data_IF_073561872703
#
_entry.id   IF_073561872703
#
_cell.length_a   1.000
_cell.length_b   1.000
_cell.length_c   1.000
_cell.angle_alpha   90.00
_cell.angle_beta   90.00
_cell.angle_gamma   90.00
#
_symmetry.space_group_name_H-M   'P 1'
#
loop_
_entity.id
_entity.type
_entity.pdbx_description
1 polymer ?
#
# COMPACT_ATOMS: atom_id res chain seq x y z
N UNK A 1 9.51 12.47 -14.46
CA UNK A 1 8.44 12.86 -13.85
C UNK A 1 8.85 11.50 -12.83
N UNK A 2 9.53 11.54 -11.07
CA UNK A 2 9.79 11.19 -10.37
C UNK A 2 8.83 10.45 -9.43
N UNK A 3 8.32 8.75 -9.57
CA UNK A 3 7.95 8.60 -8.52
C UNK A 3 8.28 8.85 -7.14
N UNK A 4 7.19 9.80 -6.30
CA UNK A 4 7.22 10.11 -5.08
C UNK A 4 7.51 8.64 -4.50
N UNK A 5 8.75 8.99 -3.35
CA UNK A 5 9.44 7.77 -2.40
C UNK A 5 8.34 7.42 -1.65
N UNK A 6 8.17 5.64 -1.34
CA UNK A 6 7.12 5.26 -0.19
C UNK A 6 7.66 5.72 0.99
N UNK A 7 6.75 6.14 1.39
CA UNK A 7 7.18 5.83 3.06
C UNK A 7 6.42 5.43 4.08
N UNK A 8 6.92 4.96 5.34
CA UNK A 8 6.75 4.43 6.13
C UNK A 8 5.56 4.94 7.00
N UNK A 9 4.23 4.71 7.28
CA UNK A 9 3.24 5.20 7.32
C UNK A 9 2.38 5.39 6.86
N UNK A 10 2.52 5.47 5.25
CA UNK A 10 1.40 6.45 4.35
C UNK A 10 -0.03 4.78 3.92
N UNK A 11 -1.01 5.64 3.64
CA UNK A 11 -2.05 4.16 3.13
C UNK A 11 -1.94 4.51 1.83
N UNK A 12 -2.01 3.24 1.25
CA UNK A 12 -2.66 3.17 -0.05
C UNK A 12 -3.68 2.20 -0.62
N UNK A 13 -4.77 2.29 -1.15
CA UNK A 13 -5.62 1.83 -2.02
C UNK A 13 -4.90 1.05 -3.06
N UNK A 14 -5.58 -0.71 -3.05
CA UNK A 14 -5.40 -1.08 -4.23
C UNK A 14 -6.13 -1.22 -5.16
N UNK A 15 -5.66 -0.84 -6.46
CA UNK A 15 -6.20 -0.49 -7.83
C UNK A 15 -7.13 -1.64 -8.84
N UNK A 16 -6.66 -3.13 -8.20
CA UNK A 16 -6.63 -3.91 -8.69
C UNK A 16 -8.97 -4.00 -8.21
N UNK A 17 -9.90 -3.65 -9.10
CA UNK A 17 -10.98 -4.20 -8.88
C UNK A 17 -11.91 -5.38 -8.65
N UNK A 18 -11.12 -6.05 -8.36
CA UNK A 18 -11.41 -7.58 -8.04
C UNK A 18 -10.57 -7.65 -6.33
N UNK A 19 -10.10 -6.18 -5.97
CA UNK A 19 -9.09 -6.22 -4.69
C UNK A 19 -10.15 -5.12 -3.65
N UNK A 20 -11.01 -4.32 -4.59
CA UNK A 20 -11.59 -3.18 -3.78
C UNK A 20 -12.56 -3.84 -2.54
N UNK A 21 -12.57 -2.94 -1.52
CA UNK A 21 -12.39 -1.81 -1.54
C UNK A 21 -10.50 -1.82 -0.34
N UNK A 22 -9.77 -2.84 -0.88
CA UNK A 22 -8.32 -2.92 -0.37
C UNK A 22 -7.76 -1.99 0.29
N UNK A 23 -7.37 -1.53 1.22
CA UNK A 23 -6.07 -0.39 1.73
C UNK A 23 -5.31 -1.59 2.79
N UNK A 24 -3.71 -0.85 2.25
CA UNK A 24 -2.82 -1.03 3.39
C UNK A 24 -1.86 0.07 3.74
N UNK A 25 -1.06 -0.27 5.11
CA UNK A 25 -0.30 0.81 5.49
C UNK A 25 0.57 0.08 5.17
N UNK A 26 2.02 1.13 4.84
CA UNK A 26 3.37 0.57 4.69
C UNK A 26 3.94 0.78 6.49
N UNK A 27 4.17 -0.31 6.92
CA UNK A 27 4.79 -0.31 8.12
C UNK A 27 6.58 -0.61 8.81
N UNK A 28 7.12 -0.49 7.00
CA UNK A 28 8.58 -0.77 6.97
C UNK A 28 8.98 -0.83 5.41
N UNK A 29 10.63 -0.14 5.37
CA UNK A 29 10.65 -0.24 3.76
C UNK A 29 11.96 -1.23 4.05
N UNK A 30 12.05 -2.02 3.35
CA UNK A 30 13.36 -3.32 3.27
C UNK A 30 13.75 -3.82 2.04
N UNK A 31 14.92 -2.72 1.75
CA UNK A 31 14.99 -2.74 0.73
C UNK A 31 14.41 -1.99 -0.51
N UNK A 32 14.04 -3.38 -1.76
CA UNK A 32 12.94 -3.00 -2.90
C UNK A 32 11.32 -3.39 -2.56
N UNK A 33 11.25 -4.05 -0.61
CA UNK A 33 10.32 -4.11 -0.84
C UNK A 33 9.71 -3.16 0.37
N UNK A 34 8.20 -3.48 0.36
CA UNK A 34 7.58 -2.62 1.75
C UNK A 34 7.22 -3.60 2.08
N UNK A 35 6.94 -3.88 3.97
CA UNK A 35 6.43 -4.48 4.15
C UNK A 35 5.00 -3.63 4.64
N UNK A 36 3.94 -4.23 4.59
CA UNK A 36 2.50 -3.61 4.72
C UNK A 36 1.50 -4.50 5.34
N UNK A 37 0.57 -3.44 6.16
CA UNK A 37 -0.15 -4.25 6.85
C UNK A 37 -1.56 -3.64 6.23
N UNK A 38 -2.53 -4.89 6.02
CA UNK A 38 -4.05 -4.78 5.66
C UNK A 38 -4.96 -3.85 6.73
N UNK A 39 -4.96 -2.35 6.63
CA UNK A 39 -6.12 -1.51 6.80
C UNK A 39 -7.38 -1.79 6.65
N UNK A 40 -7.88 -2.04 5.88
CA UNK A 40 -9.79 -2.34 4.62
C UNK A 40 -9.12 -3.90 4.29
N UNK A 41 -9.90 -5.09 4.68
CA UNK A 41 -9.77 -6.18 3.58
C UNK A 41 -10.44 -5.71 2.39
N UNK A 42 -9.93 -6.61 1.15
CA UNK A 42 -11.08 -6.57 0.47
C UNK A 42 -12.37 -7.40 0.30
N UNK A 43 -12.03 -8.85 1.29
CA UNK A 43 -12.95 -9.57 1.03
C UNK A 43 -12.98 -10.32 2.94
N UNK A 44 -14.04 -10.70 2.93
CA UNK A 44 -13.87 -11.27 4.72
C UNK A 44 -13.05 -12.31 5.18
N UNK A 45 -12.23 -12.56 3.80
CA UNK A 45 -11.14 -14.12 3.92
C UNK A 45 -10.08 -12.90 4.07
N UNK A 46 -9.68 -11.91 4.08
CA UNK A 46 -8.35 -11.39 4.26
C UNK A 46 -8.55 -10.97 5.55
N UNK A 47 -7.70 -10.61 6.49
CA UNK A 47 -7.73 -10.38 8.28
C UNK A 47 -6.99 -9.11 7.99
N UNK A 48 -7.41 -8.50 8.29
CA UNK A 48 -7.41 -6.70 9.28
C UNK A 48 -6.21 -7.08 9.83
N UNK A 49 -5.24 -6.39 10.17
CA UNK A 49 -3.81 -6.38 10.56
C UNK A 49 -2.99 -7.51 9.85
N UNK A 50 -3.04 -8.25 8.60
CA UNK A 50 -2.41 -8.91 7.96
C UNK A 50 -1.15 -7.78 7.52
N UNK A 51 -0.30 -8.95 7.69
CA UNK A 51 1.39 -8.29 7.02
C UNK A 51 1.52 -9.38 5.57
N UNK A 52 2.05 -8.35 5.05
CA UNK A 52 2.59 -9.32 3.68
C UNK A 52 3.86 -7.97 2.79
N UNK A 53 4.45 -8.68 2.16
CA UNK A 53 5.54 -7.78 1.42
C UNK A 53 5.31 -7.27 -0.13
N UNK A 54 4.99 -6.20 0.03
CA UNK A 54 5.03 -5.75 -1.64
C UNK A 54 5.66 -4.57 -2.23
N UNK A 55 6.88 -5.12 -3.61
CA UNK A 55 7.51 -4.77 -3.98
C UNK A 55 7.51 -2.90 -3.94
N UNK A 56 7.96 -2.00 -3.81
CA UNK A 56 8.19 -0.79 -4.10
C UNK A 56 7.78 -0.13 -5.74
N UNK A 57 7.86 -0.74 -6.71
CA UNK A 57 7.79 -0.51 -8.29
C UNK A 57 5.99 -0.88 -7.92
N UNK A 58 5.49 -1.42 -7.49
CA UNK A 58 3.84 -1.24 -7.44
C UNK A 58 3.21 -0.04 -6.65
N UNK A 59 3.96 0.81 -5.99
CA UNK A 59 3.05 1.90 -5.27
C UNK A 59 3.21 2.98 -6.62
N UNK A 60 2.27 3.08 -7.40
CA UNK A 60 2.50 2.97 -8.71
C UNK A 60 0.65 4.38 -8.71
N UNK A 61 0.66 5.82 -8.95
CA UNK A 61 -0.40 6.22 -8.93
C UNK A 61 -1.22 5.79 -9.91
N UNK A 62 -0.46 5.66 -11.29
CA UNK A 62 -1.31 5.95 -12.67
C UNK A 62 -1.67 4.54 -13.47
N UNK A 63 -0.99 3.12 -12.82
CA UNK A 63 -1.00 2.08 -13.01
C UNK A 63 -1.70 1.15 -12.28
N UNK A 64 -1.62 -0.12 -13.03
CA UNK A 64 -1.99 -1.24 -11.71
C UNK A 64 -0.84 -1.46 -10.68
N UNK A 65 -1.58 -1.17 -9.80
CA UNK A 65 -0.98 -1.33 -8.63
C UNK A 65 -1.34 -0.68 -7.61
N UNK A 66 -0.53 0.24 -6.80
CA UNK A 66 -0.87 0.83 -5.25
C UNK A 66 -1.39 2.13 -5.45
N UNK A 67 -2.80 3.07 -5.23
CA UNK A 67 -2.76 4.65 -5.17
C UNK A 67 -2.37 5.04 -3.80
N UNK A 68 -1.87 6.00 -3.98
CA UNK A 68 -2.04 6.48 -2.62
C UNK A 68 -2.70 7.38 -1.99
N UNK A 69 -3.66 7.27 -0.72
CA UNK A 69 -5.09 7.72 -0.66
C UNK A 69 -4.31 8.67 0.93
N UNK A 70 -3.68 8.57 2.16
CA UNK A 70 -3.06 9.07 2.88
C UNK A 70 -1.68 9.11 2.82
N UNK A 71 -0.92 10.48 2.51
CA UNK A 71 0.39 10.62 2.94
C UNK A 71 0.83 10.95 4.51
N UNK A 72 2.23 10.51 4.87
CA UNK A 72 2.31 10.69 5.93
C UNK A 72 2.61 12.61 6.45
N UNK A 73 2.43 13.09 7.35
CA UNK A 73 3.02 14.52 7.47
C UNK A 73 4.68 14.49 7.60
N UNK A 74 4.61 15.63 6.23
CA UNK A 74 6.19 15.60 6.66
C UNK A 74 6.34 16.69 7.55
N UNK A 75 7.18 16.73 8.42
CA UNK A 75 7.62 17.30 9.33
C UNK A 75 8.26 18.35 8.97
#
# INVERSE_FOLDING_TARGET
MGTAAVKVGQIWADNDVRSKPRTIRVVEIIGEKALVEVVTPAAAAVNKGARTRVALKRFRPIATGYRLVTDVPTP
#
